data_IF_708516276983
#
_entry.id   IF_708516276983
#
_cell.length_a   1.000
_cell.length_b   1.000
_cell.length_c   1.000
_cell.angle_alpha   90.00
_cell.angle_beta   90.00
_cell.angle_gamma   90.00
#
_symmetry.space_group_name_H-M   'P 1'
#
loop_
_entity.id
_entity.type
_entity.pdbx_description
1 polymer ?
#
# COMPACT_ATOMS: atom_id res chain seq x y z
N UNK A 1 -6.95 -6.31 26.94
CA UNK A 1 -7.16 -6.59 25.10
C UNK A 1 -6.24 -7.51 24.75
N UNK A 2 -6.53 -8.41 24.02
CA UNK A 2 -5.55 -9.02 23.10
C UNK A 2 -4.09 -7.98 22.35
N UNK A 3 -3.16 -8.50 22.58
CA UNK A 3 -2.54 -7.91 21.59
C UNK A 3 -1.80 -7.98 20.31
N UNK A 4 -2.56 -8.86 19.78
CA UNK A 4 -3.09 -9.55 18.34
C UNK A 4 -4.13 -10.05 17.85
N UNK A 5 -4.53 -10.59 16.95
CA UNK A 5 -5.38 -10.58 16.52
C UNK A 5 -5.40 -11.68 15.13
N UNK A 6 -5.77 -13.19 14.56
CA UNK A 6 -5.41 -13.66 13.53
C UNK A 6 -7.18 -14.53 13.45
N UNK A 7 -7.66 -14.23 12.25
CA UNK A 7 -9.00 -14.91 11.98
C UNK A 7 -8.79 -15.39 10.87
N UNK A 8 -9.21 -16.74 10.44
CA UNK A 8 -9.40 -17.11 8.77
C UNK A 8 -10.79 -17.14 9.13
N UNK A 9 -11.49 -17.17 7.53
CA UNK A 9 -12.43 -17.09 6.62
C UNK A 9 -11.77 -18.12 5.58
N UNK A 10 -12.38 -19.32 6.20
CA UNK A 10 -12.46 -20.78 5.38
C UNK A 10 -13.74 -20.86 4.10
N UNK A 11 -13.06 -20.97 3.29
CA UNK A 11 -14.03 -21.63 1.50
C UNK A 11 -14.49 -22.99 1.29
N UNK A 12 -14.67 -23.04 0.17
CA UNK A 12 -14.39 -24.36 -0.23
C UNK A 12 -12.98 -24.46 -1.07
N UNK A 13 -12.44 -23.61 -1.89
CA UNK A 13 -11.43 -23.83 -2.51
C UNK A 13 -10.49 -23.01 -2.19
N UNK A 14 -10.90 -21.38 -1.62
CA UNK A 14 -9.53 -20.20 -0.95
C UNK A 14 -10.42 -19.49 0.13
N UNK A 15 -9.22 -19.10 0.74
CA UNK A 15 -9.57 -19.12 1.85
C UNK A 15 -8.72 -17.54 2.60
N UNK A 16 -9.38 -16.53 3.02
CA UNK A 16 -8.99 -15.17 3.28
C UNK A 16 -8.15 -15.33 4.98
N UNK A 17 -7.25 -14.60 5.41
CA UNK A 17 -6.66 -14.65 6.85
C UNK A 17 -6.16 -13.40 7.20
N UNK A 18 -7.01 -12.75 8.26
CA UNK A 18 -6.86 -11.19 8.82
C UNK A 18 -5.57 -11.84 9.62
N UNK A 19 -4.10 -11.19 10.02
CA UNK A 19 -3.84 -10.78 11.04
C UNK A 19 -2.98 -9.55 11.07
N UNK A 20 -3.20 -9.15 12.36
CA UNK A 20 -3.01 -7.94 13.29
C UNK A 20 -1.66 -8.32 14.19
N UNK A 21 -0.70 -8.11 14.30
CA UNK A 21 0.65 -8.12 14.62
C UNK A 21 0.29 -7.34 15.72
N UNK A 22 1.22 -6.92 17.08
CA UNK A 22 0.97 -5.84 18.27
C UNK A 22 0.51 -4.64 17.95
N UNK A 23 -0.94 -4.44 18.36
CA UNK A 23 -1.29 -3.33 18.44
C UNK A 23 -0.55 -1.80 18.45
N UNK A 24 0.53 -1.52 18.43
CA UNK A 24 1.87 -0.61 18.55
C UNK A 24 2.07 -0.14 17.08
N UNK A 25 2.09 -1.14 16.04
CA UNK A 25 2.72 -1.12 14.57
C UNK A 25 1.19 -0.75 13.68
N UNK A 26 1.31 0.39 12.59
CA UNK A 26 0.42 0.72 11.95
C UNK A 26 -0.11 0.23 10.68
N UNK A 27 -0.25 -1.18 10.51
CA UNK A 27 -0.54 -2.10 9.69
C UNK A 27 -1.19 -3.51 10.45
N UNK A 28 -1.98 -4.34 9.30
CA UNK A 28 -2.13 -5.66 9.17
C UNK A 28 -2.08 -6.26 8.51
N UNK A 29 -1.78 -7.45 8.33
CA UNK A 29 -1.80 -8.57 6.77
C UNK A 29 -2.76 -9.23 6.64
N UNK A 30 -3.23 -9.15 5.37
CA UNK A 30 -4.36 -9.72 4.43
C UNK A 30 -3.62 -10.91 3.83
N UNK A 31 -4.07 -12.18 3.73
CA UNK A 31 -3.65 -12.87 3.02
C UNK A 31 -4.72 -13.98 2.38
N UNK A 32 -4.55 -14.59 1.12
CA UNK A 32 -4.85 -15.18 0.46
C UNK A 32 -4.32 -16.75 0.39
N UNK A 33 -5.19 -17.91 0.44
CA UNK A 33 -4.51 -19.21 0.11
C UNK A 33 -5.81 -19.77 -0.35
N UNK A 34 -5.58 -21.06 -1.51
CA UNK A 34 -6.24 -22.01 -1.90
C UNK A 34 -5.81 -23.47 -1.26
N UNK A 35 -6.90 -24.20 -1.35
CA UNK A 35 -6.70 -25.58 -0.71
C UNK A 35 -6.34 -26.00 -2.42
N UNK A 36 -5.11 -27.09 -2.10
CA UNK A 36 -4.86 -28.28 -2.99
C UNK A 36 -5.41 -29.48 -3.51
N UNK A 37 -5.16 -29.95 -4.44
CA UNK A 37 -6.51 -31.29 -5.23
C UNK A 37 -6.01 -32.23 -3.98
N UNK A 38 -4.94 -32.11 -3.20
CA UNK A 38 -4.99 -33.75 -1.78
C UNK A 38 -5.56 -33.13 -0.76
N UNK A 39 -6.46 -31.68 -0.61
CA UNK A 39 -7.21 -31.43 0.19
C UNK A 39 -6.75 -30.71 1.53
N UNK A 40 -4.99 -30.24 1.41
CA UNK A 40 -4.44 -29.53 2.51
C UNK A 40 -4.83 -27.84 1.74
N UNK A 41 -4.36 -27.16 2.85
CA UNK A 41 -4.28 -25.72 2.19
C UNK A 41 -2.54 -25.86 1.90
N UNK A 42 -3.03 -24.71 1.30
CA UNK A 42 -1.60 -23.90 0.77
C UNK A 42 -0.41 -23.53 1.87
N UNK A 43 0.51 -23.16 2.21
CA UNK A 43 1.07 -22.58 3.17
C UNK A 43 1.87 -21.51 2.74
N UNK A 44 1.81 -20.04 3.32
CA UNK A 44 2.30 -18.73 3.33
C UNK A 44 3.46 -18.56 3.66
N UNK A 45 4.05 -19.28 4.44
CA UNK A 45 6.01 -19.60 4.99
C UNK A 45 6.61 -20.34 4.05
N UNK A 46 5.77 -21.20 2.99
CA UNK A 46 6.42 -21.89 1.82
C UNK A 46 6.46 -21.24 0.55
N UNK A 47 5.91 -19.87 0.69
CA UNK A 47 5.92 -19.15 -0.70
C UNK A 47 4.66 -19.42 -1.35
N UNK A 48 3.80 -20.26 -0.79
CA UNK A 48 2.63 -20.49 -1.68
C UNK A 48 1.56 -18.95 -1.08
N UNK A 49 0.18 -18.98 -1.77
CA UNK A 49 -0.81 -18.51 -1.53
C UNK A 49 -0.05 -16.90 -1.78
N UNK A 50 -0.65 -15.43 -1.17
CA UNK A 50 -0.42 -14.24 -1.20
C UNK A 50 -0.50 -13.54 0.18
N UNK A 51 0.60 -13.18 0.88
CA UNK A 51 0.14 -12.08 1.91
C UNK A 51 0.56 -10.37 1.23
N UNK A 52 -0.22 -9.51 1.42
CA UNK A 52 -0.10 -8.01 1.86
C UNK A 52 -0.16 -7.74 3.18
N UNK A 53 0.80 -6.46 2.99
CA UNK A 53 0.57 -5.55 4.29
C UNK A 53 -0.15 -4.60 4.41
N UNK A 54 -1.34 -4.30 5.10
CA UNK A 54 -2.37 -3.61 4.65
C UNK A 54 -2.00 -2.25 5.77
N UNK A 55 -1.68 -0.91 5.21
CA UNK A 55 -1.36 0.05 6.37
C UNK A 55 -2.98 0.75 7.01
N UNK A 56 -3.39 1.74 7.68
CA UNK A 56 -4.17 1.84 8.53
C UNK A 56 -5.28 2.58 7.57
N UNK A 57 -4.57 3.27 6.21
CA UNK A 57 -5.49 3.98 5.07
C UNK A 57 -6.14 3.01 4.47
N UNK A 58 -5.42 2.08 3.88
CA UNK A 58 -5.99 0.86 3.31
C UNK A 58 -7.09 -0.47 4.07
N UNK A 59 -7.21 -0.38 5.18
CA UNK A 59 -7.75 -0.77 6.19
C UNK A 59 -9.42 0.16 6.09
N UNK A 60 -8.84 1.07 6.00
CA UNK A 60 -10.56 2.46 5.91
C UNK A 60 -10.84 2.24 4.43
N UNK A 61 -9.70 2.44 3.26
CA UNK A 61 -10.80 2.23 2.00
C UNK A 61 -11.40 1.05 1.96
N UNK A 62 -11.12 -0.05 2.93
CA UNK A 62 -11.67 -1.51 2.73
C UNK A 62 -12.99 -1.48 3.57
N UNK A 63 -13.02 -0.54 4.74
CA UNK A 63 -14.34 -0.05 4.95
C UNK A 63 -15.64 0.56 4.32
N UNK A 64 -14.76 1.62 3.83
CA UNK A 64 -15.64 2.56 2.64
C UNK A 64 -16.39 1.35 1.78
N UNK A 65 -15.83 0.16 1.03
CA UNK A 65 -16.37 -0.28 0.32
C UNK A 65 -17.55 -1.29 1.32
N UNK A 66 -16.97 -1.75 2.49
CA UNK A 66 -18.03 -3.09 3.42
C UNK A 66 -19.44 -1.81 3.67
N UNK A 67 -19.56 -0.72 3.97
CA UNK A 67 -19.72 0.31 3.97
C UNK A 67 -20.95 0.52 3.18
N UNK A 68 -20.87 0.08 2.28
CA UNK A 68 -21.34 0.37 0.46
C UNK A 68 -21.67 2.02 0.20
N UNK A 69 -20.51 3.16 0.99
CA UNK A 69 -19.78 3.84 0.74
C UNK A 69 -19.42 4.24 -1.00
N UNK A 70 -18.34 2.99 -0.89
CA UNK A 70 -17.84 2.41 -2.39
C UNK A 70 -17.85 1.44 -3.34
N UNK A 71 -18.22 1.19 -4.04
CA UNK A 71 -18.23 -0.23 -5.04
C UNK A 71 -17.38 -1.27 -4.87
N UNK A 72 -16.54 -0.18 -5.20
CA UNK A 72 -15.02 -1.47 -5.30
C UNK A 72 -13.61 -0.49 -4.68
N UNK A 73 -12.64 -0.73 -4.13
CA UNK A 73 -11.27 -0.19 -3.84
C UNK A 73 -10.47 -0.98 -4.41
N UNK A 74 -9.39 -0.48 -5.24
CA UNK A 74 -8.18 -1.25 -5.74
C UNK A 74 -6.80 -0.66 -4.94
N UNK A 75 -6.29 -1.52 -4.37
CA UNK A 75 -4.44 -1.24 -3.78
C UNK A 75 -3.81 -1.74 -4.67
N UNK A 76 -2.61 -1.08 -4.58
CA UNK A 76 -1.53 -1.72 -5.46
C UNK A 76 -0.09 -1.49 -4.76
N UNK A 77 0.55 -2.70 -4.10
CA UNK A 77 1.95 -2.37 -3.71
C UNK A 77 3.00 -2.85 -4.53
N UNK A 78 3.82 -2.25 -4.60
CA UNK A 78 5.09 -2.00 -5.47
C UNK A 78 6.46 -2.10 -4.83
N UNK A 79 6.94 -3.55 -4.67
CA UNK A 79 8.58 -4.06 -4.57
C UNK A 79 9.14 -4.51 -5.48
N UNK A 80 10.15 -3.83 -5.76
CA UNK A 80 11.11 -3.88 -6.86
C UNK A 80 11.37 -3.82 -7.76
N UNK A 81 10.14 -4.23 -8.40
CA UNK A 81 9.72 -4.37 -9.70
C UNK A 81 8.30 -4.76 -10.00
N UNK A 82 7.82 -5.58 -8.81
CA UNK A 82 6.54 -6.48 -8.74
C UNK A 82 5.66 -5.85 -8.23
N UNK A 83 4.12 -5.25 -9.21
CA UNK A 83 3.40 -4.47 -9.06
C UNK A 83 2.01 -6.34 -8.43
N UNK A 84 2.02 -5.82 -7.00
CA UNK A 84 0.49 -6.50 -6.88
C UNK A 84 -0.49 -5.94 -6.78
N UNK A 85 -1.97 -6.27 -7.48
CA UNK A 85 -2.99 -5.60 -7.40
C UNK A 85 -3.88 -6.27 -5.99
N UNK A 86 -4.41 -5.58 -4.82
CA UNK A 86 -5.38 -5.60 -4.01
C UNK A 86 -6.64 -4.93 -4.45
N UNK A 87 -8.26 -5.89 -4.67
CA UNK A 87 -9.24 -5.21 -4.68
C UNK A 87 -10.00 -5.77 -4.00
N UNK A 88 -11.25 -4.71 -3.58
CA UNK A 88 -12.27 -5.50 -2.92
C UNK A 88 -13.52 -4.76 -3.23
N UNK A 89 -14.83 -5.52 -3.58
CA UNK A 89 -15.50 -5.00 -4.61
C UNK A 89 -16.70 -5.84 -4.06
N UNK A 90 -18.25 -5.17 -4.47
CA UNK A 90 -19.39 -6.51 -4.59
C UNK A 90 -19.66 -6.93 -6.10
N UNK A 91 -19.27 -7.59 -6.10
CA UNK A 91 -19.59 -8.79 -6.81
C UNK A 91 -21.64 -8.83 -6.98
N UNK A 92 -22.09 -8.95 -6.28
CA UNK A 92 -23.84 -8.62 -6.18
C UNK A 92 -24.51 -7.78 -4.77
N UNK A 93 -24.45 -6.45 -5.45
CA UNK A 93 -24.70 -5.81 -3.69
C UNK A 93 -25.84 -6.47 -3.16
N UNK A 94 -27.01 -7.49 -4.04
CA UNK A 94 -28.11 -7.52 -3.84
C UNK A 94 -28.34 -8.48 -2.91
N UNK A 95 -27.21 -9.75 -3.46
CA UNK A 95 -26.85 -11.03 -2.53
C UNK A 95 -25.93 -10.64 -1.83
N UNK A 96 -24.97 -9.83 -1.59
CA UNK A 96 -23.76 -9.61 -0.28
C UNK A 96 -22.58 -10.13 -0.40
N UNK A 97 -22.71 -10.77 -1.99
CA UNK A 97 -21.46 -10.83 -2.01
C UNK A 97 -20.08 -10.41 -2.33
N UNK A 98 -19.21 -10.00 -1.41
CA UNK A 98 -18.41 -8.96 -1.41
C UNK A 98 -16.66 -10.03 -2.27
N UNK A 99 -16.13 -9.97 -2.84
CA UNK A 99 -15.09 -10.41 -3.29
C UNK A 99 -13.90 -9.33 -2.92
N UNK A 100 -12.96 -10.18 -2.66
CA UNK A 100 -11.49 -9.74 -2.21
C UNK A 100 -10.45 -10.65 -3.24
N UNK A 101 -9.51 -10.07 -3.62
CA UNK A 101 -8.62 -10.45 -4.86
C UNK A 101 -7.21 -9.66 -4.48
N UNK A 102 -6.36 -10.30 -4.23
CA UNK A 102 -4.75 -10.50 -3.97
C UNK A 102 -3.83 -11.04 -4.90
N UNK A 103 -3.25 -10.25 -5.85
CA UNK A 103 -2.96 -10.78 -7.64
C UNK A 103 -3.59 -11.74 -8.25
N UNK A 104 -3.26 -13.11 -8.31
CA UNK A 104 -4.20 -14.56 -9.24
C UNK A 104 -5.02 -14.84 -7.98
N UNK A 105 -4.87 -14.41 -6.75
CA UNK A 105 -6.04 -15.13 -5.59
C UNK A 105 -7.46 -14.47 -4.93
N UNK A 106 -8.37 -15.14 -5.41
CA UNK A 106 -9.48 -14.59 -5.09
C UNK A 106 -10.27 -15.32 -3.33
N UNK A 107 -11.23 -14.39 -2.94
CA UNK A 107 -12.16 -14.92 -2.05
C UNK A 107 -13.44 -14.02 -2.21
N UNK A 108 -14.41 -14.97 -2.23
CA UNK A 108 -15.91 -14.21 -2.05
C UNK A 108 -16.25 -14.33 -0.53
N UNK A 109 -16.59 -13.13 0.11
CA UNK A 109 -17.20 -13.37 1.37
C UNK A 109 -18.65 -12.93 1.22
N UNK A 110 -19.92 -13.90 2.13
CA UNK A 110 -21.02 -13.74 1.96
C UNK A 110 -21.36 -13.65 3.82
N UNK A 111 -22.57 -13.39 4.09
CA UNK A 111 -23.12 -13.70 5.44
C UNK A 111 -22.79 -15.13 5.97
N UNK A 112 -22.60 -15.32 6.86
CA UNK A 112 -22.66 -14.22 7.85
C UNK A 112 -20.87 -13.90 8.62
N UNK A 113 -19.50 -14.48 7.51
CA UNK A 113 -18.64 -14.18 7.75
C UNK A 113 -18.38 -12.80 7.09
N UNK A 114 -19.06 -11.79 6.23
CA UNK A 114 -18.86 -10.65 6.04
C UNK A 114 -18.91 -9.76 7.16
N UNK A 115 -20.37 -10.21 8.03
CA UNK A 115 -20.66 -8.84 8.82
C UNK A 115 -19.40 -9.21 10.03
N UNK A 116 -18.89 -10.17 10.56
CA UNK A 116 -17.65 -10.33 11.10
C UNK A 116 -16.83 -10.07 10.36
N UNK A 117 -16.03 -9.91 9.07
CA UNK A 117 -14.88 -8.94 8.45
C UNK A 117 -15.60 -7.66 9.16
N UNK A 118 -16.50 -7.05 8.74
CA UNK A 118 -16.56 -5.75 9.30
C UNK A 118 -16.40 -5.28 10.98
N UNK A 119 -17.16 -6.20 11.76
CA UNK A 119 -16.88 -5.64 13.14
C UNK A 119 -15.69 -5.92 13.09
N UNK A 120 -14.30 -7.14 12.63
CA UNK A 120 -13.12 -7.29 13.10
C UNK A 120 -12.26 -6.38 12.92
N UNK A 121 -12.31 -5.73 10.89
CA UNK A 121 -11.80 -4.73 10.79
C UNK A 121 -11.84 -3.25 11.29
N UNK A 122 -12.82 -3.09 11.99
CA UNK A 122 -13.61 -1.83 12.65
C UNK A 122 -12.70 -1.58 14.17
N UNK A 123 -13.09 -3.11 14.94
CA UNK A 123 -12.19 -2.94 15.93
C UNK A 123 -10.59 -3.29 16.09
N UNK A 124 -10.06 -3.41 14.71
CA UNK A 124 -8.66 -3.41 14.53
C UNK A 124 -8.03 -2.35 14.34
N UNK A 125 -8.67 -1.60 13.40
CA UNK A 125 -8.85 0.10 13.16
C UNK A 125 -8.61 0.82 14.21
N UNK A 126 -9.66 0.95 15.18
CA UNK A 126 -9.77 1.47 15.90
C UNK A 126 -8.59 1.59 17.10
N UNK A 127 -8.54 0.20 17.29
CA UNK A 127 -7.30 -0.20 18.41
C UNK A 127 -6.21 0.31 17.47
N UNK A 128 -5.46 -0.07 16.16
CA UNK A 128 -4.13 0.87 15.75
C UNK A 128 -4.48 2.21 15.85
N UNK A 129 -5.48 2.54 15.31
CA UNK A 129 -5.46 4.36 15.66
C UNK A 129 -4.86 4.97 17.14
N UNK A 130 -5.42 3.90 18.18
CA UNK A 130 -5.29 4.88 19.67
C UNK A 130 -3.82 4.20 19.63
N UNK A 131 -3.19 3.05 19.37
CA UNK A 131 -1.86 2.48 19.57
C UNK A 131 -0.93 3.10 18.88
N UNK A 132 -0.83 2.88 17.73
CA UNK A 132 0.52 3.16 17.02
C UNK A 132 0.25 4.76 16.45
N UNK A 133 -0.56 5.45 16.54
CA UNK A 133 -0.55 6.63 16.13
C UNK A 133 -0.21 7.83 17.43
N UNK A 134 -0.27 6.91 18.89
CA UNK A 134 0.26 7.73 20.03
C UNK A 134 1.44 7.83 20.13
N UNK A 135 1.75 9.33 20.64
CA UNK A 135 3.69 9.40 20.26
C UNK A 135 4.33 8.78 21.32
N UNK A 136 4.22 7.84 21.73
CA UNK A 136 4.93 7.15 23.02
C UNK A 136 5.67 5.95 22.28
N UNK A 137 6.09 5.83 21.39
CA UNK A 137 7.49 5.03 21.25
C UNK A 137 8.63 5.20 22.02
N UNK A 138 8.44 4.80 23.50
CA UNK A 138 9.87 4.58 24.23
C UNK A 138 10.67 3.73 23.18
N UNK A 139 11.50 4.24 22.04
CA UNK A 139 12.73 3.83 21.13
C UNK A 139 13.60 3.27 22.39
N UNK A 140 13.76 2.39 23.18
CA UNK A 140 14.78 1.84 23.89
C UNK A 140 16.47 1.86 22.75
N UNK A 141 16.91 2.42 23.08
CA UNK A 141 18.10 2.74 22.35
C UNK A 141 18.83 0.91 22.50
N UNK A 142 18.74 0.18 21.50
CA UNK A 142 19.78 -0.24 21.25
C UNK A 142 20.86 0.06 19.94
N UNK A 143 21.88 0.76 20.35
CA UNK A 143 23.02 0.76 19.14
C UNK A 143 22.97 -0.67 18.48
N UNK A 144 23.21 -0.65 16.86
CA UNK A 144 23.58 -1.72 16.36
C UNK A 144 22.31 -3.14 15.93
N UNK A 145 21.67 -2.95 15.10
CA UNK A 145 20.95 -3.01 14.03
C UNK A 145 20.36 -1.87 13.07
N UNK A 146 20.78 -2.09 12.05
CA UNK A 146 20.09 -2.01 10.81
C UNK A 146 18.78 -2.44 10.65
N UNK A 147 17.77 -1.72 11.37
CA UNK A 147 16.22 -2.29 11.12
C UNK A 147 15.35 -1.04 9.58
N UNK A 148 14.58 -1.45 9.36
CA UNK A 148 14.37 -0.93 8.27
C UNK A 148 12.90 -0.15 8.37
N UNK A 149 12.92 0.43 9.21
CA UNK A 149 11.71 1.34 9.50
C UNK A 149 11.41 2.41 8.38
N UNK A 150 11.25 1.93 6.85
CA UNK A 150 10.26 3.09 5.92
C UNK A 150 9.54 3.79 6.08
N UNK A 151 9.81 5.09 5.94
CA UNK A 151 8.60 5.41 5.77
C UNK A 151 7.45 5.82 5.20
N UNK A 152 6.26 5.09 5.68
CA UNK A 152 5.10 4.57 4.81
C UNK A 152 4.52 5.98 4.13
N UNK A 153 4.72 5.93 2.98
CA UNK A 153 3.48 6.75 2.06
C UNK A 153 2.64 6.08 1.30
N UNK A 154 1.16 6.76 1.53
CA UNK A 154 0.04 5.75 0.76
C UNK A 154 -0.45 7.18 -0.06
N UNK A 155 -0.64 6.85 -1.22
CA UNK A 155 -1.16 7.43 -2.22
C UNK A 155 -2.49 7.38 -2.57
N UNK A 156 -3.45 8.05 -1.83
CA UNK A 156 -4.91 7.95 -2.41
C UNK A 156 -5.33 8.41 -3.45
N UNK A 157 -6.33 8.16 -4.70
CA UNK A 157 -6.61 9.12 -5.32
C UNK A 157 -8.43 8.87 -5.08
N UNK A 158 -8.91 9.42 -5.22
CA UNK A 158 -10.86 9.21 -5.63
C UNK A 158 -11.00 9.43 -6.98
N UNK A 159 -11.30 8.40 -7.62
CA UNK A 159 -11.87 8.66 -9.33
C UNK A 159 -13.45 8.50 -9.16
N UNK A 160 -14.11 9.53 -9.83
CA UNK A 160 -15.35 8.98 -10.14
C UNK A 160 -15.42 8.91 -11.57
N UNK A 161 -16.24 7.46 -11.77
CA UNK A 161 -16.52 7.08 -13.06
C UNK A 161 -17.41 7.89 -13.69
N UNK A 162 -17.51 7.68 -14.38
CA UNK A 162 -18.63 7.84 -15.59
C UNK A 162 -20.36 8.02 -15.24
N UNK A 163 -20.55 6.68 -14.50
CA UNK A 163 -21.53 6.38 -13.99
C UNK A 163 -21.91 6.61 -12.86
N UNK A 164 -21.34 7.75 -12.09
CA UNK A 164 -21.44 8.47 -10.86
C UNK A 164 -20.58 7.39 -9.41
N UNK A 165 -19.63 6.44 -9.92
CA UNK A 165 -19.43 5.43 -9.06
C UNK A 165 -18.36 6.07 -8.58
N UNK A 166 -18.20 5.90 -6.99
CA UNK A 166 -16.80 6.19 -6.56
C UNK A 166 -15.32 5.30 -6.46
N UNK A 167 -14.42 4.97 -7.18
CA UNK A 167 -13.30 4.06 -7.01
C UNK A 167 -12.57 4.79 -6.25
N UNK A 168 -11.75 4.33 -5.56
CA UNK A 168 -10.85 4.47 -4.26
C UNK A 168 -9.18 3.54 -4.59
N UNK A 169 -8.36 4.23 -5.50
CA UNK A 169 -7.44 3.93 -5.77
C UNK A 169 -5.98 4.49 -4.85
N UNK A 170 -5.51 3.00 -3.96
CA UNK A 170 -3.85 3.60 -3.32
C UNK A 170 -3.12 2.92 -3.89
N UNK A 171 -1.99 3.25 -4.20
CA UNK A 171 -0.54 2.94 -4.29
C UNK A 171 0.18 2.83 -3.22
N UNK A 172 1.06 1.81 -3.09
CA UNK A 172 2.24 2.04 -1.92
C UNK A 172 3.30 1.29 -2.94
N UNK A 173 4.37 2.63 -2.07
CA UNK A 173 5.78 1.98 -2.97
C UNK A 173 6.51 1.80 -1.37
N UNK A 174 7.08 0.33 -1.47
CA UNK A 174 8.18 -0.10 -0.48
C UNK A 174 9.24 0.21 -1.18
N UNK A 175 9.76 1.37 -0.05
CA UNK A 175 11.31 1.56 -0.87
C UNK A 175 12.14 2.00 0.24
N UNK A 176 13.55 1.49 0.92
CA UNK A 176 13.99 2.47 1.51
C UNK A 176 14.90 3.55 0.65
N UNK A 177 13.76 4.64 1.27
CA UNK A 177 14.32 6.02 -0.18
C UNK A 177 15.96 6.36 0.35
N UNK A 178 16.54 5.22 -0.09
CA UNK A 178 17.73 5.92 -0.70
C UNK A 178 17.75 7.31 -1.64
N UNK A 179 17.93 8.37 -0.70
CA UNK A 179 18.27 9.58 -1.55
C UNK A 179 19.73 10.18 -2.36
N UNK A 180 19.08 10.73 -3.41
CA UNK A 180 20.74 11.13 -3.94
C UNK A 180 20.40 12.40 -4.05
N UNK A 181 21.63 13.07 -3.74
CA UNK A 181 21.45 14.58 -4.47
C UNK A 181 22.35 14.89 -5.75
N UNK A 182 21.25 15.45 -6.62
CA UNK A 182 21.69 15.65 -8.32
C UNK A 182 21.57 16.98 -8.16
N UNK A 183 22.46 17.39 -9.20
CA UNK A 183 22.69 18.92 -9.85
C UNK A 183 21.57 19.25 -11.00
N UNK A 184 20.76 19.60 -11.11
CA UNK A 184 19.85 19.82 -12.18
C UNK A 184 19.16 21.60 -12.23
N UNK A 185 18.69 21.55 -13.57
CA UNK A 185 18.08 22.77 -14.47
C UNK A 185 16.53 22.36 -14.36
N UNK A 186 15.36 23.30 -14.09
CA UNK A 186 14.35 22.79 -14.21
C UNK A 186 14.10 23.33 -15.97
N UNK A 187 13.23 22.73 -16.40
CA UNK A 187 13.37 22.84 -17.69
C UNK A 187 12.08 23.20 -18.22
N UNK A 188 10.94 22.36 -17.94
CA UNK A 188 9.57 22.60 -18.28
C UNK A 188 8.84 21.56 -16.57
N UNK A 189 7.53 22.13 -16.16
CA UNK A 189 6.99 21.63 -15.12
C UNK A 189 5.51 21.48 -15.71
N UNK A 190 5.00 20.04 -15.52
CA UNK A 190 3.66 19.65 -15.38
C UNK A 190 3.36 19.58 -13.79
N UNK A 191 1.65 19.29 -13.88
CA UNK A 191 0.98 19.17 -12.68
C UNK A 191 1.58 18.05 -12.07
N UNK A 192 2.59 16.92 -12.11
CA UNK A 192 2.57 16.27 -11.40
C UNK A 192 4.14 15.55 -11.71
N UNK A 193 5.04 16.03 -12.47
CA UNK A 193 6.20 16.13 -13.30
C UNK A 193 7.23 17.36 -13.62
N UNK A 194 8.57 17.17 -13.15
CA UNK A 194 9.38 18.00 -13.47
C UNK A 194 10.18 17.36 -14.54
N UNK A 195 10.59 18.08 -16.09
CA UNK A 195 11.63 17.92 -16.84
C UNK A 195 12.71 18.72 -16.46
N UNK A 196 13.90 17.98 -15.90
CA UNK A 196 15.10 18.77 -15.52
C UNK A 196 16.12 18.22 -16.62
N UNK A 197 17.33 18.76 -16.76
CA UNK A 197 18.37 19.01 -17.41
C UNK A 197 19.59 18.68 -16.29
N UNK A 198 20.08 17.58 -16.49
CA UNK A 198 21.33 17.31 -15.56
C UNK A 198 22.55 18.19 -15.97
N UNK A 199 23.42 17.98 -15.52
CA UNK A 199 25.10 18.59 -15.75
C UNK A 199 25.56 17.82 -16.88
N UNK A 200 24.94 16.57 -17.08
CA UNK A 200 25.62 16.09 -18.13
C UNK A 200 24.60 16.47 -19.58
N UNK A 201 24.20 17.24 -19.36
CA UNK A 201 23.20 17.85 -20.76
C UNK A 201 21.87 16.44 -20.86
N UNK A 202 21.82 15.59 -20.32
CA UNK A 202 20.72 14.72 -20.40
C UNK A 202 19.33 15.28 -19.58
N UNK A 203 17.97 14.73 -20.91
CA UNK A 203 16.64 15.53 -20.23
C UNK A 203 15.94 14.10 -19.41
N UNK A 204 15.47 14.18 -18.46
CA UNK A 204 14.87 13.28 -17.71
C UNK A 204 13.80 14.09 -16.72
N UNK A 205 12.24 13.11 -16.84
CA UNK A 205 11.19 13.56 -16.23
C UNK A 205 11.35 12.88 -14.64
N UNK A 206 11.12 13.79 -14.03
CA UNK A 206 11.15 13.38 -12.38
C UNK A 206 9.90 13.51 -11.66
N UNK A 207 9.09 12.85 -11.26
CA UNK A 207 7.78 13.41 -9.87
C UNK A 207 7.81 13.78 -9.10
N UNK A 208 7.06 15.00 -9.03
CA UNK A 208 7.28 15.94 -8.17
C UNK A 208 7.48 15.23 -6.30
N UNK A 209 6.65 14.01 -6.55
CA UNK A 209 6.74 13.49 -5.04
C UNK A 209 7.69 12.71 -4.89
N UNK A 210 9.03 12.43 -5.34
CA UNK A 210 10.45 12.23 -5.69
C UNK A 210 11.63 12.96 -5.21
N UNK A 211 10.85 14.06 -5.03
CA UNK A 211 11.79 15.62 -4.86
C UNK A 211 11.42 15.77 -3.57
N UNK A 212 12.74 15.74 -2.60
CA UNK A 212 12.48 15.98 -0.96
C UNK A 212 12.71 17.29 -0.39
N UNK A 213 13.29 18.48 -1.21
CA UNK A 213 13.92 19.48 -1.11
C UNK A 213 12.87 20.53 -1.77
N UNK A 214 13.16 21.68 -0.72
CA UNK A 214 12.29 23.19 -1.70
C UNK A 214 12.97 22.99 -3.22
N UNK A 215 12.64 23.93 -4.18
CA UNK A 215 13.12 24.04 -5.41
C UNK A 215 12.72 25.23 -5.72
N UNK A 216 12.84 25.84 -6.89
CA UNK A 216 12.44 27.29 -7.82
C UNK A 216 12.67 27.26 -8.64
N UNK A 217 11.22 26.94 -9.08
CA UNK A 217 10.46 26.88 -10.90
C UNK A 217 11.07 27.96 -11.61
N UNK A 218 11.33 29.23 -10.96
CA UNK A 218 11.45 30.37 -11.74
C UNK A 218 13.36 30.64 -11.76
N UNK A 219 13.86 29.96 -11.04
CA UNK A 219 15.43 29.91 -11.08
C UNK A 219 15.53 28.99 -12.71
N UNK A 220 16.78 29.86 -13.48
CA UNK A 220 16.98 29.48 -14.72
C UNK A 220 18.36 28.76 -14.45
N UNK A 221 18.93 28.57 -13.26
CA UNK A 221 20.50 28.34 -12.39
C UNK A 221 20.15 26.82 -11.90
N UNK A 222 21.13 26.15 -11.82
CA UNK A 222 21.60 24.96 -11.71
C UNK A 222 20.98 24.54 -9.72
N UNK A 223 20.31 23.80 -9.58
CA UNK A 223 19.69 23.81 -7.87
C UNK A 223 19.68 22.36 -7.47
N UNK A 224 20.02 22.34 -6.57
CA UNK A 224 20.46 20.65 -5.75
C UNK A 224 19.33 20.00 -5.98
N UNK A 225 18.66 19.16 -6.49
CA UNK A 225 17.51 18.15 -5.64
C UNK A 225 17.70 16.94 -5.67
N UNK A 226 17.18 16.85 -3.59
CA UNK A 226 17.31 15.46 -3.35
C UNK A 226 16.19 14.57 -3.83
N UNK A 227 16.68 13.37 -4.82
CA UNK A 227 15.63 12.51 -4.91
C UNK A 227 15.76 10.76 -4.76
N UNK A 228 15.05 10.51 -5.00
CA UNK A 228 15.15 9.84 -4.94
C UNK A 228 15.44 8.55 -6.03
N UNK A 229 16.53 7.65 -5.29
CA UNK A 229 17.57 6.87 -5.55
C UNK A 229 17.40 6.25 -7.14
N UNK A 230 16.24 5.76 -6.61
CA UNK A 230 15.21 4.44 -7.91
C UNK A 230 15.37 5.52 -9.24
N UNK A 231 14.76 6.37 -9.16
CA UNK A 231 14.48 7.15 -10.53
C UNK A 231 16.07 7.29 -11.09
N UNK A 232 17.23 7.54 -10.36
CA UNK A 232 18.55 7.89 -10.97
C UNK A 232 18.89 6.32 -11.49
N UNK A 233 18.93 5.30 -10.79
CA UNK A 233 18.99 4.24 -11.53
C UNK A 233 18.47 3.45 -12.77
N UNK A 234 17.15 4.45 -12.67
CA UNK A 234 16.21 3.96 -14.04
C UNK A 234 16.05 4.25 -14.82
N UNK A 235 16.57 5.78 -14.96
CA UNK A 235 17.46 6.56 -15.82
C UNK A 235 19.03 6.43 -16.53
N UNK A 236 19.80 5.37 -15.69
CA UNK A 236 20.65 5.11 -15.55
C UNK A 236 22.38 6.39 -15.79
N UNK A 237 21.50 7.28 -14.81
CA UNK A 237 22.12 8.62 -14.92
C UNK A 237 23.54 8.73 -13.95
N UNK A 238 23.90 7.45 -13.27
CA UNK A 238 25.17 7.59 -12.35
C UNK A 238 25.78 6.48 -13.70
N UNK A 239 26.83 6.66 -13.99
CA UNK A 239 27.30 5.05 -14.15
C UNK A 239 29.25 6.16 -13.99
#
# INVERSE_FOLDING_TARGET
>A
MADFHTKTFYGQKSSLIISSPTKMVPYIFLSCINRKDDGTWENTSKGEGKTVKLSIEEIICILEVLYRRSANWRGFHVFRDRKTEIYVGWEDESRQVLKIKIGEYEKKIRFPNLNLLTLMLEHILTEKIEFATSGTFESKEKEKAIDDDSEYSVFAEHITTRDGLHIVETTEYGTSIETVEIKAKIKVESPKALLITLESEDEVWIPKSTVHNEYDLKSRDLQNFVVDKWIIDKHKILT
#
